data_IF_853452917600
#
_entry.id   IF_853452917600
#
_cell.length_a   1.000
_cell.length_b   1.000
_cell.length_c   1.000
_cell.angle_alpha   90.00
_cell.angle_beta   90.00
_cell.angle_gamma   90.00
#
_symmetry.space_group_name_H-M   'P 1'
#
loop_
_entity.id
_entity.type
_entity.pdbx_description
1 polymer ?
#
# COMPACT_ATOMS: atom_id res chain seq x y z
N UNK A 1 -3.48 -16.56 0.87
CA UNK A 1 -3.13 -18.27 1.40
C UNK A 1 -4.24 -18.66 2.25
N UNK A 2 -4.54 -18.46 3.32
CA UNK A 2 -5.02 -18.64 4.42
C UNK A 2 -6.71 -18.15 4.17
N UNK A 3 -6.94 -17.26 3.48
CA UNK A 3 -8.62 -16.78 2.90
C UNK A 3 -8.75 -17.76 2.02
N UNK A 4 -7.97 -18.34 1.01
CA UNK A 4 -7.96 -19.17 -0.32
C UNK A 4 -8.72 -18.07 -1.60
N UNK A 5 -8.06 -16.56 -1.52
CA UNK A 5 -8.44 -15.60 -2.34
C UNK A 5 -9.93 -15.05 -2.36
N UNK A 6 -10.02 -15.16 -0.87
CA UNK A 6 -11.00 -14.00 -0.74
C UNK A 6 -10.84 -12.80 0.35
N UNK A 7 -9.57 -12.01 0.02
CA UNK A 7 -9.05 -10.97 0.69
C UNK A 7 -9.87 -10.20 -0.33
N UNK A 8 -10.38 -8.66 0.25
CA UNK A 8 -10.21 -7.60 -0.49
C UNK A 8 -9.87 -6.26 0.41
N UNK A 9 -9.24 -5.80 0.06
CA UNK A 9 -8.00 -5.09 1.04
C UNK A 9 -8.69 -3.38 1.09
N UNK A 10 -9.23 -2.79 1.80
CA UNK A 10 -9.91 -1.60 2.19
C UNK A 10 -8.86 -0.89 3.00
N UNK A 11 -8.34 0.15 1.81
CA UNK A 11 -7.53 1.56 2.09
C UNK A 11 -8.11 2.51 2.28
N UNK A 12 -7.95 3.39 2.99
CA UNK A 12 -8.21 4.67 3.60
C UNK A 12 -6.84 5.73 3.74
N UNK A 13 -7.17 6.77 3.55
CA UNK A 13 -5.81 8.05 3.67
C UNK A 13 -5.62 8.23 5.50
N UNK A 14 -6.50 8.00 5.93
CA UNK A 14 -6.21 8.29 7.61
C UNK A 14 -6.73 9.82 7.63
N UNK A 15 -7.20 9.98 9.26
CA UNK A 15 -7.80 11.87 9.54
C UNK A 15 -6.95 12.04 10.44
N UNK A 16 -6.08 10.93 10.91
CA UNK A 16 -5.76 11.57 12.61
C UNK A 16 -4.15 11.96 12.34
N UNK A 17 -4.14 13.77 12.37
CA UNK A 17 -2.84 14.29 12.36
C UNK A 17 -2.09 13.84 13.34
N UNK A 18 -2.40 12.96 14.63
CA UNK A 18 -0.93 12.83 15.79
C UNK A 18 -0.74 11.54 15.28
N UNK A 19 -1.57 11.06 15.05
CA UNK A 19 -1.29 9.18 14.37
C UNK A 19 0.13 9.40 13.69
N UNK A 20 -0.21 10.20 12.49
CA UNK A 20 1.07 10.37 11.40
C UNK A 20 2.43 11.23 12.29
N UNK A 21 2.20 12.25 12.81
CA UNK A 21 3.40 12.59 14.00
C UNK A 21 3.86 11.56 14.48
N UNK A 22 3.37 10.77 15.19
CA UNK A 22 3.57 9.74 16.38
C UNK A 22 4.74 8.55 15.20
N UNK A 23 3.89 8.18 14.01
CA UNK A 23 4.87 7.80 13.14
C UNK A 23 5.55 7.90 12.57
N UNK A 24 6.14 9.21 13.04
CA UNK A 24 6.93 9.97 11.86
C UNK A 24 6.82 10.08 10.31
N UNK A 25 5.30 10.49 10.50
CA UNK A 25 5.20 10.61 8.85
C UNK A 25 4.51 11.85 8.81
N UNK A 26 5.03 12.37 7.29
CA UNK A 26 4.41 13.54 6.98
C UNK A 26 3.00 13.86 6.88
N UNK A 27 1.93 14.10 7.20
CA UNK A 27 0.44 14.73 6.89
C UNK A 27 0.46 15.36 6.07
N UNK A 28 0.90 16.15 5.61
CA UNK A 28 1.02 16.60 3.96
C UNK A 28 0.96 15.87 3.48
N UNK A 29 2.41 14.97 2.95
CA UNK A 29 2.40 14.19 1.74
C UNK A 29 1.30 12.38 1.94
N UNK A 30 0.47 12.49 2.61
CA UNK A 30 -0.28 10.69 3.21
C UNK A 30 -0.91 10.85 1.76
N UNK A 31 -1.99 11.15 1.21
CA UNK A 31 -2.15 10.71 0.03
C UNK A 31 -1.65 10.41 -1.35
N UNK A 32 -0.40 11.63 -0.99
CA UNK A 32 0.83 11.13 -2.60
C UNK A 32 1.85 9.75 -1.82
N UNK A 33 2.27 9.45 -0.64
CA UNK A 33 2.36 8.00 -0.08
C UNK A 33 1.27 7.34 0.10
N UNK A 34 0.51 7.59 0.08
CA UNK A 34 -0.51 6.22 -0.48
C UNK A 34 -0.66 5.84 -1.10
N UNK A 35 -0.67 6.43 -2.60
CA UNK A 35 -0.69 6.21 -4.19
C UNK A 35 0.74 5.76 -4.04
N UNK A 36 1.60 5.73 -3.29
CA UNK A 36 2.99 5.04 -4.16
C UNK A 36 2.83 3.43 -3.21
N UNK A 37 2.71 3.61 -2.09
CA UNK A 37 2.45 2.29 -1.35
C UNK A 37 1.26 1.44 -1.89
N UNK A 38 0.72 2.04 -3.14
CA UNK A 38 -0.10 1.08 -3.46
C UNK A 38 0.34 0.27 -4.86
N UNK A 39 1.14 1.26 -5.60
CA UNK A 39 2.02 0.92 -6.63
C UNK A 39 3.25 0.12 -6.30
N UNK A 40 3.64 0.03 -4.76
CA UNK A 40 4.79 -0.55 -4.41
C UNK A 40 3.48 -2.12 -4.12
N UNK A 41 2.67 -1.99 -3.19
CA UNK A 41 2.45 -3.27 -2.88
C UNK A 41 1.79 -3.99 -4.12
N UNK A 42 1.48 -3.91 -5.31
CA UNK A 42 0.82 -4.04 -6.56
C UNK A 42 1.92 -4.74 -6.88
N UNK A 43 3.10 -4.50 -7.33
CA UNK A 43 4.43 -4.56 -7.98
C UNK A 43 5.00 -6.11 -7.32
N UNK A 44 5.43 -5.11 -5.56
CA UNK A 44 5.59 -6.78 -4.89
C UNK A 44 4.63 -7.72 -4.84
N UNK A 45 3.48 -7.66 -4.83
CA UNK A 45 2.29 -9.10 -5.36
C UNK A 45 2.08 -9.65 -6.73
N UNK A 46 2.42 -9.25 -7.47
CA UNK A 46 2.37 -9.33 -9.18
C UNK A 46 3.60 -9.49 -9.74
N UNK A 47 4.61 -9.42 -9.17
CA UNK A 47 6.38 -9.59 -9.76
C UNK A 47 7.18 -10.19 -8.99
N UNK A 48 7.98 -11.34 -9.73
CA UNK A 48 9.05 -12.39 -8.52
C UNK A 48 10.02 -11.46 -8.13
N UNK A 49 10.40 -10.51 -8.66
CA UNK A 49 11.40 -9.48 -8.13
C UNK A 49 11.28 -8.09 -8.39
N UNK A 50 11.42 -7.19 -7.58
CA UNK A 50 11.26 -5.82 -7.91
C UNK A 50 11.97 -5.50 -6.82
N UNK A 51 12.52 -3.97 -8.23
CA UNK A 51 13.11 -2.81 -8.04
C UNK A 51 12.66 -1.97 -7.77
N UNK A 52 12.42 -0.62 -7.11
CA UNK A 52 11.53 0.21 -6.09
C UNK A 52 12.75 1.84 -6.12
N UNK A 53 11.98 2.90 -6.94
CA UNK A 53 12.95 4.29 -6.36
C UNK A 53 11.96 5.34 -6.51
N UNK A 54 10.95 5.22 -5.60
CA UNK A 54 9.82 6.35 -5.35
C UNK A 54 10.35 7.65 -4.34
N UNK A 55 9.61 8.23 -4.47
CA UNK A 55 9.64 9.33 -3.36
C UNK A 55 9.93 8.91 -1.80
N UNK A 56 8.82 7.90 -1.22
CA UNK A 56 8.76 7.04 0.32
C UNK A 56 9.20 5.79 0.76
N UNK A 57 9.40 5.31 -1.10
CA UNK A 57 9.94 3.97 -0.81
C UNK A 57 11.62 3.91 -1.90
N UNK A 58 12.38 3.09 -1.35
CA UNK A 58 13.15 2.43 -2.19
C UNK A 58 13.96 1.11 -1.92
N UNK A 59 14.11 0.44 -2.58
CA UNK A 59 14.63 -0.41 -2.07
C UNK A 59 15.18 -1.35 -3.58
N UNK A 60 15.73 -2.13 -3.61
CA UNK A 60 16.63 -3.13 -4.63
C UNK A 60 16.47 -4.54 -4.43
N UNK A 61 15.66 -5.35 -5.62
CA UNK A 61 15.88 -6.75 -5.77
C UNK A 61 15.25 -7.36 -4.52
N UNK A 62 13.67 -6.95 -4.05
CA UNK A 62 13.15 -7.13 -2.93
C UNK A 62 12.04 -8.48 -3.51
N UNK A 63 11.48 -9.36 -2.87
CA UNK A 63 10.70 -10.17 -3.09
C UNK A 63 9.53 -9.72 -1.92
N UNK A 64 7.77 -10.37 -2.08
CA UNK A 64 7.47 -11.39 -0.76
C UNK A 64 7.33 -12.45 -1.31
N UNK A 65 7.10 -13.60 -0.27
CA UNK A 65 7.28 -15.04 -0.40
C UNK A 65 5.99 -15.44 1.01
N UNK A 66 5.04 -16.17 0.36
CA UNK A 66 4.44 -16.70 -0.43
C UNK A 66 3.40 -15.64 -1.79
N UNK A 67 3.37 -15.56 -2.62
CA UNK A 67 2.66 -14.54 -3.29
C UNK A 67 1.34 -15.14 -3.14
N UNK A 68 0.44 -13.78 -3.08
CA UNK A 68 -0.88 -13.92 -3.03
C UNK A 68 -1.74 -14.62 -3.98
N UNK A 69 -2.79 -15.74 -3.75
CA UNK A 69 -3.74 -16.33 -4.89
C UNK A 69 -4.18 -15.19 -6.13
N UNK A 70 -4.89 -13.87 -5.37
CA UNK A 70 -5.19 -13.01 -6.39
C UNK A 70 -4.17 -12.01 -6.61
N UNK A 71 -3.83 -11.88 -7.61
CA UNK A 71 -2.59 -11.18 -8.17
C UNK A 71 -3.74 -10.14 -9.52
N UNK A 72 -3.42 -8.59 -9.02
CA UNK A 72 -3.45 -8.19 -7.65
C UNK A 72 -4.53 -8.51 -6.70
N UNK A 73 -4.45 -8.20 -5.57
CA UNK A 73 -5.56 -8.28 -4.80
C UNK A 73 -6.28 -7.07 -4.87
N UNK A 74 -7.40 -7.51 -4.77
CA UNK A 74 -8.56 -6.29 -5.22
C UNK A 74 -8.41 -5.17 -4.50
N UNK A 75 -8.17 -4.07 -4.30
CA UNK A 75 -8.23 -2.50 -3.77
C UNK A 75 -9.24 -1.94 -3.70
N UNK A 76 -9.92 -1.41 -2.86
CA UNK A 76 -10.94 -0.62 -2.60
C UNK A 76 -10.78 0.68 -1.57
N UNK A 77 -11.09 1.56 -2.21
CA UNK A 77 -10.48 3.00 -1.44
C UNK A 77 -11.47 3.54 -0.57
N UNK A 78 -11.06 3.81 0.94
CA UNK A 78 -12.11 4.58 1.17
C UNK A 78 -12.51 6.01 0.99
N UNK A 79 -13.23 6.44 0.44
CA UNK A 79 -13.93 8.02 0.50
C UNK A 79 -14.23 8.60 1.30
N UNK A 80 -14.04 9.82 2.02
CA UNK A 80 -15.05 10.56 2.98
C UNK A 80 -15.82 11.59 2.36
N UNK A 81 -16.84 11.35 2.36
CA UNK A 81 -17.67 12.42 2.02
C UNK A 81 -17.34 13.67 2.26
N UNK A 82 -17.26 14.98 1.33
CA UNK A 82 -17.02 16.47 1.33
C UNK A 82 -18.66 16.73 1.25
N UNK A 83 -18.89 17.30 2.83
CA UNK A 83 -19.73 17.88 3.08
C UNK A 83 -19.64 19.60 3.08
#
# INVERSE_FOLDING_TARGET
MLCGGRLRLGVGVGWNFVEYQALGSDWKTRGARQAEQIEVMNRLWTEELVTFKGRFHDFHEVNITPLPVQRPIPIWFGATPIL
#
